data_IF_350592211191
#
_entry.id   IF_350592211191
#
_cell.length_a   1.000
_cell.length_b   1.000
_cell.length_c   1.000
_cell.angle_alpha   90.00
_cell.angle_beta   90.00
_cell.angle_gamma   90.00
#
_symmetry.space_group_name_H-M   'P 1'
#
loop_
_entity.id
_entity.type
_entity.pdbx_description
1 polymer ?
2 polymer ?
3 non-polymer ?
#
# COMPACT_ATOMS: atom_id res chain seq x y z
N UNK A 4 31.32 12.17 -11.28
CA UNK A 4 30.05 12.17 -10.57
C UNK A 4 29.79 10.83 -9.86
N UNK A 5 29.35 9.84 -10.62
CA UNK A 5 29.05 8.51 -10.10
C UNK A 5 30.16 7.54 -10.48
N UNK A 6 30.56 6.70 -9.53
CA UNK A 6 31.61 5.70 -9.70
C UNK A 6 31.04 4.30 -9.51
N UNK A 7 31.92 3.30 -9.59
CA UNK A 7 31.55 1.89 -9.45
C UNK A 7 32.32 1.24 -8.30
N UNK A 8 32.29 1.80 -7.07
CA UNK A 8 33.03 1.19 -5.98
C UNK A 8 32.25 0.07 -5.31
N UNK A 9 32.22 0.11 -3.98
CA UNK A 9 31.44 -0.86 -3.20
C UNK A 9 29.96 -0.52 -3.18
N UNK A 10 29.51 0.30 -4.13
CA UNK A 10 28.08 0.41 -4.43
C UNK A 10 27.52 -0.92 -4.94
N UNK A 11 28.37 -1.91 -5.19
CA UNK A 11 27.87 -3.23 -5.51
C UNK A 11 26.89 -3.73 -4.47
N UNK A 12 27.08 -3.32 -3.20
CA UNK A 12 26.13 -3.72 -2.16
C UNK A 12 24.79 -3.01 -2.35
N UNK A 13 24.83 -1.69 -2.52
CA UNK A 13 23.63 -0.95 -2.90
C UNK A 13 22.81 -1.72 -3.91
N UNK A 14 23.45 -2.23 -4.97
CA UNK A 14 22.72 -3.04 -5.94
C UNK A 14 22.34 -4.39 -5.34
N UNK A 15 23.23 -4.95 -4.51
CA UNK A 15 22.88 -6.19 -3.81
C UNK A 15 21.67 -6.00 -2.92
N UNK A 16 21.59 -4.84 -2.26
CA UNK A 16 20.42 -4.52 -1.45
C UNK A 16 19.16 -4.50 -2.30
N UNK A 17 19.17 -3.73 -3.40
CA UNK A 17 17.99 -3.60 -4.22
C UNK A 17 17.54 -4.95 -4.78
N UNK A 18 18.49 -5.80 -5.18
CA UNK A 18 18.09 -7.10 -5.69
C UNK A 18 17.34 -7.89 -4.62
N UNK A 19 17.88 -7.90 -3.40
CA UNK A 19 17.24 -8.62 -2.32
C UNK A 19 15.85 -8.05 -2.02
N UNK A 20 15.71 -6.73 -1.98
CA UNK A 20 14.41 -6.14 -1.72
C UNK A 20 13.42 -6.49 -2.83
N UNK A 21 13.87 -6.46 -4.07
CA UNK A 21 13.00 -6.84 -5.18
C UNK A 21 12.52 -8.27 -5.07
N UNK A 22 13.42 -9.20 -4.73
CA UNK A 22 13.08 -10.61 -4.75
C UNK A 22 12.02 -10.94 -3.71
N UNK A 23 12.13 -10.39 -2.50
CA UNK A 23 11.11 -10.68 -1.51
C UNK A 23 9.85 -9.87 -1.75
N UNK A 24 10.00 -8.66 -2.30
CA UNK A 24 8.85 -7.86 -2.68
C UNK A 24 7.95 -8.61 -3.66
N UNK A 25 8.56 -9.24 -4.68
CA UNK A 25 7.78 -9.87 -5.74
C UNK A 25 7.04 -11.10 -5.23
N UNK A 26 7.50 -11.72 -4.15
CA UNK A 26 6.79 -12.87 -3.60
C UNK A 26 5.99 -12.52 -2.35
N UNK A 27 6.15 -11.32 -1.81
CA UNK A 27 5.37 -10.88 -0.66
C UNK A 27 3.96 -10.45 -1.04
N UNK A 28 3.73 -10.01 -2.27
CA UNK A 28 2.46 -9.46 -2.67
C UNK A 28 1.90 -10.21 -3.88
N UNK A 29 0.59 -10.22 -4.04
CA UNK A 29 -0.02 -10.99 -5.13
C UNK A 29 0.34 -10.43 -6.50
N UNK A 30 -0.09 -9.19 -6.76
CA UNK A 30 -0.04 -8.59 -8.08
C UNK A 30 1.04 -7.52 -8.12
N UNK A 31 2.11 -7.80 -8.87
CA UNK A 31 3.10 -6.77 -9.13
C UNK A 31 2.52 -5.68 -10.04
N UNK A 32 3.19 -4.53 -10.06
CA UNK A 32 2.76 -3.47 -10.96
C UNK A 32 2.89 -3.90 -12.42
N UNK A 33 3.98 -4.60 -12.75
CA UNK A 33 4.13 -5.11 -14.10
C UNK A 33 2.90 -5.93 -14.50
N UNK A 34 2.48 -6.85 -13.63
CA UNK A 34 1.34 -7.69 -13.97
C UNK A 34 0.06 -6.86 -14.09
N UNK A 35 -0.23 -6.02 -13.10
CA UNK A 35 -1.44 -5.21 -13.16
C UNK A 35 -1.46 -4.34 -14.40
N UNK A 36 -0.32 -3.73 -14.73
CA UNK A 36 -0.22 -2.92 -15.93
C UNK A 36 -0.63 -3.70 -17.18
N UNK A 37 -0.17 -4.95 -17.29
CA UNK A 37 -0.55 -5.75 -18.45
C UNK A 37 -2.05 -6.00 -18.47
N UNK A 38 -2.68 -6.14 -17.31
CA UNK A 38 -4.12 -6.34 -17.28
C UNK A 38 -4.85 -5.05 -17.61
N UNK A 39 -4.36 -3.92 -17.07
CA UNK A 39 -4.98 -2.63 -17.36
C UNK A 39 -4.87 -2.24 -18.84
N UNK A 40 -4.14 -3.00 -19.65
CA UNK A 40 -3.95 -2.67 -21.05
C UNK A 40 -4.33 -3.78 -22.02
N UNK A 41 -4.44 -5.02 -21.59
CA UNK A 41 -4.96 -6.07 -22.45
C UNK A 41 -4.17 -7.37 -22.50
N UNK A 42 -2.88 -7.27 -22.83
CA UNK A 42 -2.00 -8.43 -22.97
C UNK A 42 -2.09 -9.40 -21.81
N UNK A 43 -2.85 -10.48 -21.94
CA UNK A 43 -2.90 -11.51 -20.91
C UNK A 43 -3.85 -12.65 -21.29
N UNK A 47 -9.19 -11.21 -18.37
CA UNK A 47 -10.05 -10.04 -18.51
C UNK A 47 -10.93 -9.84 -17.28
N UNK A 48 -10.62 -8.83 -16.48
CA UNK A 48 -11.41 -8.57 -15.26
C UNK A 48 -12.83 -8.15 -15.59
N UNK A 49 -13.73 -8.43 -14.66
CA UNK A 49 -15.12 -7.99 -14.77
C UNK A 49 -15.22 -6.53 -14.34
N UNK A 50 -15.80 -5.69 -15.20
CA UNK A 50 -15.86 -4.26 -14.95
C UNK A 50 -17.13 -3.94 -14.18
N UNK A 51 -16.97 -3.31 -13.03
CA UNK A 51 -18.08 -2.83 -12.22
C UNK A 51 -18.16 -1.33 -12.42
N UNK A 52 -19.09 -0.92 -13.28
CA UNK A 52 -19.38 0.48 -13.55
C UNK A 52 -20.80 0.83 -13.15
N UNK A 53 -21.59 -0.16 -12.79
CA UNK A 53 -23.03 -0.08 -12.73
C UNK A 53 -23.52 -0.74 -11.45
N UNK A 54 -24.61 -0.22 -10.89
CA UNK A 54 -25.26 -1.00 -9.85
C UNK A 54 -25.66 -2.37 -10.41
N UNK A 55 -26.05 -2.45 -11.68
CA UNK A 55 -26.31 -3.74 -12.28
C UNK A 55 -25.03 -4.55 -12.41
N UNK A 56 -23.93 -3.90 -12.81
CA UNK A 56 -22.67 -4.63 -12.90
C UNK A 56 -22.15 -4.99 -11.51
N UNK A 57 -22.40 -4.15 -10.51
CA UNK A 57 -22.10 -4.53 -9.14
C UNK A 57 -22.83 -5.80 -8.76
N UNK A 58 -24.17 -5.74 -8.75
CA UNK A 58 -24.97 -6.90 -8.36
C UNK A 58 -24.58 -8.14 -9.15
N UNK A 59 -24.17 -7.97 -10.40
CA UNK A 59 -23.70 -9.11 -11.18
C UNK A 59 -22.22 -9.41 -10.95
N UNK A 60 -21.45 -8.44 -10.46
CA UNK A 60 -20.05 -8.69 -10.18
C UNK A 60 -19.85 -9.64 -9.02
N UNK A 61 -20.55 -9.39 -7.90
CA UNK A 61 -20.41 -10.30 -6.76
C UNK A 61 -20.77 -11.72 -7.10
N UNK A 62 -21.46 -11.93 -8.23
CA UNK A 62 -21.83 -13.26 -8.68
C UNK A 62 -20.71 -13.90 -9.49
N UNK A 63 -20.14 -13.17 -10.45
CA UNK A 63 -19.11 -13.71 -11.32
C UNK A 63 -17.75 -13.77 -10.62
N UNK A 64 -17.39 -12.73 -9.87
CA UNK A 64 -16.10 -12.72 -9.19
C UNK A 64 -16.18 -13.57 -7.93
N UNK A 65 -15.09 -14.27 -7.62
CA UNK A 65 -14.99 -15.07 -6.40
C UNK A 65 -14.23 -14.26 -5.36
N UNK A 66 -14.97 -13.55 -4.51
CA UNK A 66 -14.35 -12.80 -3.43
C UNK A 66 -14.01 -13.75 -2.28
N UNK A 67 -12.82 -13.57 -1.72
CA UNK A 67 -12.35 -14.49 -0.70
C UNK A 67 -13.07 -14.28 0.64
N UNK A 68 -13.48 -13.06 0.94
CA UNK A 68 -14.01 -12.74 2.26
C UNK A 68 -15.43 -13.24 2.48
N UNK A 69 -16.12 -13.66 1.43
CA UNK A 69 -17.55 -13.93 1.50
C UNK A 69 -17.80 -15.43 1.36
N UNK A 70 -18.86 -15.89 2.01
CA UNK A 70 -19.31 -17.26 1.89
C UNK A 70 -20.82 -17.27 1.74
N UNK A 71 -21.36 -18.15 0.89
CA UNK A 71 -22.81 -18.12 0.67
C UNK A 71 -23.63 -18.23 1.92
N UNK A 72 -23.11 -18.89 2.97
CA UNK A 72 -23.90 -19.16 4.16
C UNK A 72 -23.96 -17.99 5.13
N UNK A 73 -23.05 -17.02 5.01
CA UNK A 73 -23.01 -15.92 5.96
C UNK A 73 -23.96 -14.80 5.54
N UNK A 74 -24.35 -13.99 6.51
CA UNK A 74 -25.30 -12.92 6.26
C UNK A 74 -24.56 -11.68 5.74
N UNK A 75 -24.92 -11.25 4.53
CA UNK A 75 -24.36 -10.05 3.93
C UNK A 75 -25.35 -8.89 4.07
N UNK A 76 -24.84 -7.75 4.52
CA UNK A 76 -25.67 -6.56 4.65
C UNK A 76 -26.26 -6.17 3.30
N UNK A 77 -27.55 -5.81 3.30
CA UNK A 77 -28.19 -5.21 2.14
C UNK A 77 -27.79 -3.74 2.12
N UNK A 78 -26.62 -3.47 1.59
CA UNK A 78 -26.02 -2.15 1.66
C UNK A 78 -24.69 -2.21 0.93
N UNK A 79 -24.72 -1.95 -0.37
CA UNK A 79 -23.51 -2.09 -1.19
C UNK A 79 -22.36 -1.32 -0.55
N UNK A 80 -22.60 -0.08 -0.12
CA UNK A 80 -21.57 0.68 0.55
C UNK A 80 -20.93 -0.12 1.67
N UNK A 81 -21.74 -0.93 2.37
CA UNK A 81 -21.21 -1.69 3.50
C UNK A 81 -20.61 -2.99 3.04
N UNK A 82 -21.22 -3.65 2.06
CA UNK A 82 -20.62 -4.87 1.52
C UNK A 82 -19.26 -4.59 0.88
N UNK A 83 -19.06 -3.37 0.37
CA UNK A 83 -17.77 -3.00 -0.20
C UNK A 83 -16.75 -2.70 0.88
N UNK A 84 -17.15 -1.93 1.89
CA UNK A 84 -16.25 -1.69 3.02
C UNK A 84 -15.78 -3.01 3.65
N UNK A 85 -16.67 -3.99 3.73
CA UNK A 85 -16.29 -5.31 4.21
C UNK A 85 -15.09 -5.84 3.45
N UNK A 86 -15.22 -5.96 2.12
CA UNK A 86 -14.13 -6.48 1.32
C UNK A 86 -12.84 -5.71 1.54
N UNK A 87 -12.93 -4.38 1.60
CA UNK A 87 -11.74 -3.56 1.79
C UNK A 87 -11.10 -3.83 3.14
N UNK A 88 -11.91 -4.01 4.18
CA UNK A 88 -11.37 -4.36 5.49
C UNK A 88 -10.63 -5.71 5.44
N UNK A 89 -11.26 -6.70 4.82
CA UNK A 89 -10.59 -8.00 4.66
C UNK A 89 -9.25 -7.83 3.94
N UNK A 90 -9.25 -7.07 2.83
CA UNK A 90 -8.02 -6.87 2.07
C UNK A 90 -6.99 -6.11 2.87
N UNK A 91 -7.42 -5.09 3.62
CA UNK A 91 -6.48 -4.37 4.48
C UNK A 91 -5.87 -5.29 5.54
N UNK A 92 -6.69 -6.12 6.19
CA UNK A 92 -6.13 -7.06 7.15
C UNK A 92 -5.08 -7.94 6.49
N UNK A 93 -5.39 -8.49 5.32
CA UNK A 93 -4.40 -9.29 4.62
C UNK A 93 -3.17 -8.46 4.26
N UNK A 94 -3.38 -7.21 3.84
CA UNK A 94 -2.26 -6.38 3.43
C UNK A 94 -1.33 -6.10 4.60
N UNK A 95 -1.88 -5.91 5.80
CA UNK A 95 -1.04 -5.68 6.97
C UNK A 95 -0.11 -6.87 7.17
N UNK A 96 -0.62 -8.08 6.96
CA UNK A 96 0.23 -9.25 7.13
C UNK A 96 1.29 -9.33 6.05
N UNK A 97 0.94 -9.03 4.80
CA UNK A 97 1.94 -9.08 3.73
C UNK A 97 3.01 -8.02 3.93
N UNK A 98 2.63 -6.84 4.43
CA UNK A 98 3.60 -5.78 4.68
C UNK A 98 4.49 -6.15 5.87
N UNK A 99 3.93 -6.83 6.86
CA UNK A 99 4.74 -7.29 7.99
C UNK A 99 5.79 -8.30 7.52
N UNK A 100 5.39 -9.24 6.67
CA UNK A 100 6.35 -10.19 6.13
C UNK A 100 7.44 -9.49 5.32
N UNK A 101 7.06 -8.53 4.48
CA UNK A 101 8.06 -7.81 3.71
C UNK A 101 8.99 -7.03 4.61
N UNK A 102 8.44 -6.28 5.58
CA UNK A 102 9.27 -5.57 6.55
C UNK A 102 10.33 -6.48 7.13
N UNK A 103 9.97 -7.74 7.43
CA UNK A 103 10.91 -8.66 8.06
C UNK A 103 12.09 -8.97 7.15
N UNK A 104 11.89 -8.92 5.84
CA UNK A 104 12.95 -9.18 4.86
C UNK A 104 13.87 -7.99 4.65
N UNK A 105 13.58 -6.84 5.23
CA UNK A 105 14.46 -5.69 5.07
C UNK A 105 15.67 -5.89 5.97
N UNK A 106 16.85 -6.07 5.40
CA UNK A 106 18.04 -6.32 6.22
C UNK A 106 18.13 -5.41 7.44
N UNK A 107 18.16 -6.02 8.62
CA UNK A 107 18.30 -5.33 9.87
C UNK A 107 17.01 -5.05 10.61
N UNK A 108 15.86 -5.22 9.97
CA UNK A 108 14.61 -4.85 10.62
C UNK A 108 14.33 -5.71 11.85
N UNK A 109 14.49 -7.03 11.71
CA UNK A 109 14.12 -7.93 12.81
C UNK A 109 14.99 -7.70 14.05
N UNK A 110 16.16 -7.08 13.90
CA UNK A 110 17.01 -6.75 15.04
C UNK A 110 16.70 -5.39 15.63
N UNK A 111 15.71 -4.67 15.12
CA UNK A 111 15.27 -3.49 15.84
C UNK A 111 14.54 -3.92 17.11
N UNK A 112 14.45 -3.00 18.06
CA UNK A 112 13.61 -3.24 19.22
C UNK A 112 12.20 -3.59 18.76
N UNK A 113 11.68 -4.71 19.26
CA UNK A 113 10.40 -5.21 18.77
C UNK A 113 9.28 -4.19 18.99
N UNK A 114 9.38 -3.39 20.05
CA UNK A 114 8.38 -2.34 20.24
C UNK A 114 8.43 -1.31 19.12
N UNK A 115 9.63 -1.06 18.56
CA UNK A 115 9.76 -0.10 17.48
C UNK A 115 9.38 -0.69 16.14
N UNK A 116 9.69 -1.96 15.89
CA UNK A 116 9.14 -2.63 14.72
C UNK A 116 7.62 -2.49 14.68
N UNK A 117 6.99 -2.59 15.84
CA UNK A 117 5.54 -2.44 15.91
C UNK A 117 5.13 -1.04 15.52
N UNK A 118 5.77 -0.03 16.14
CA UNK A 118 5.48 1.36 15.80
C UNK A 118 5.73 1.63 14.33
N UNK A 119 6.88 1.20 13.82
CA UNK A 119 7.16 1.38 12.40
C UNK A 119 6.03 0.82 11.55
N UNK A 120 5.67 -0.45 11.78
CA UNK A 120 4.61 -1.05 11.00
C UNK A 120 3.28 -0.32 11.18
N UNK A 121 3.02 0.21 12.38
CA UNK A 121 1.73 0.84 12.64
C UNK A 121 1.51 2.06 11.74
N UNK A 122 2.55 2.89 11.53
CA UNK A 122 2.38 4.10 10.74
C UNK A 122 2.61 3.92 9.26
N UNK A 123 3.36 2.90 8.86
CA UNK A 123 3.73 2.76 7.46
C UNK A 123 2.77 1.95 6.63
N UNK A 124 1.94 1.13 7.28
CA UNK A 124 1.14 0.14 6.53
C UNK A 124 0.23 0.84 5.53
N UNK A 125 -0.53 1.85 5.98
CA UNK A 125 -1.49 2.46 5.09
C UNK A 125 -0.82 3.31 4.03
N UNK A 126 0.26 4.01 4.40
CA UNK A 126 1.07 4.70 3.40
C UNK A 126 1.51 3.74 2.30
N UNK A 127 2.12 2.62 2.67
CA UNK A 127 2.57 1.72 1.61
C UNK A 127 1.38 1.04 0.95
N UNK A 128 0.23 0.96 1.63
CA UNK A 128 -0.98 0.45 0.99
C UNK A 128 -1.42 1.41 -0.12
N UNK A 129 -1.44 2.70 0.16
CA UNK A 129 -1.87 3.66 -0.85
C UNK A 129 -0.85 3.75 -1.97
N UNK A 130 0.43 3.67 -1.64
CA UNK A 130 1.47 3.61 -2.66
C UNK A 130 1.23 2.45 -3.61
N UNK A 131 1.01 1.25 -3.07
CA UNK A 131 0.84 0.07 -3.90
C UNK A 131 -0.51 0.03 -4.59
N UNK A 132 -1.50 0.75 -4.08
CA UNK A 132 -2.80 0.81 -4.74
C UNK A 132 -2.71 1.45 -6.11
N UNK A 133 -1.84 2.45 -6.26
CA UNK A 133 -1.69 3.14 -7.53
C UNK A 133 -1.28 2.17 -8.63
N UNK A 134 -0.41 1.22 -8.30
CA UNK A 134 -0.03 0.21 -9.28
C UNK A 134 -1.23 -0.50 -9.88
N UNK A 135 -2.37 -0.49 -9.18
CA UNK A 135 -3.60 -1.15 -9.62
C UNK A 135 -4.61 -0.18 -10.21
N UNK A 136 -4.25 1.10 -10.33
CA UNK A 136 -5.18 2.12 -10.79
C UNK A 136 -4.72 2.70 -12.13
N UNK A 137 -5.72 3.08 -12.92
CA UNK A 137 -5.52 4.08 -13.98
C UNK A 137 -6.58 5.16 -13.72
N UNK A 138 -6.82 5.99 -14.72
CA UNK A 138 -7.75 7.10 -14.56
C UNK A 138 -9.20 6.65 -14.51
N UNK A 139 -9.50 5.43 -14.95
CA UNK A 139 -10.88 4.96 -15.02
C UNK A 139 -11.34 4.19 -13.79
N UNK A 140 -10.42 3.55 -13.06
CA UNK A 140 -10.82 2.69 -11.97
C UNK A 140 -9.65 1.96 -11.37
N UNK A 141 -9.94 0.89 -10.63
CA UNK A 141 -8.92 0.15 -9.90
C UNK A 141 -9.22 -1.34 -9.98
N UNK A 142 -8.17 -2.12 -10.24
CA UNK A 142 -8.27 -3.58 -10.26
C UNK A 142 -8.57 -4.12 -8.87
N UNK A 143 -9.43 -5.13 -8.80
CA UNK A 143 -9.78 -5.78 -7.55
C UNK A 143 -9.75 -7.30 -7.73
N UNK A 144 -9.63 -8.00 -6.59
CA UNK A 144 -9.70 -9.46 -6.53
C UNK A 144 -8.61 -10.10 -7.39
N UNK A 145 -7.37 -9.76 -7.08
CA UNK A 145 -6.21 -10.25 -7.83
C UNK A 145 -6.42 -10.03 -9.33
N UNK A 146 -6.94 -8.86 -9.68
CA UNK A 146 -7.17 -8.55 -11.07
C UNK A 146 -8.35 -9.24 -11.69
N UNK A 147 -9.20 -9.88 -10.89
CA UNK A 147 -10.40 -10.52 -11.43
C UNK A 147 -11.49 -9.50 -11.74
N UNK A 148 -11.51 -8.37 -11.04
CA UNK A 148 -12.51 -7.35 -11.24
C UNK A 148 -11.89 -5.98 -11.45
N UNK A 149 -12.73 -5.05 -11.90
CA UNK A 149 -12.31 -3.68 -12.16
C UNK A 149 -13.47 -2.78 -11.76
N UNK A 150 -13.25 -1.93 -10.77
CA UNK A 150 -14.27 -1.01 -10.28
C UNK A 150 -14.00 0.39 -10.81
N UNK A 151 -15.00 1.01 -11.42
CA UNK A 151 -14.74 2.30 -12.04
C UNK A 151 -14.67 3.39 -10.99
N UNK A 152 -13.82 4.38 -11.28
CA UNK A 152 -13.67 5.54 -10.40
C UNK A 152 -14.99 6.25 -10.20
N UNK A 153 -15.79 6.38 -11.27
CA UNK A 153 -17.02 7.15 -11.23
C UNK A 153 -18.14 6.41 -10.50
N UNK A 154 -18.14 5.07 -10.56
CA UNK A 154 -19.11 4.33 -9.76
C UNK A 154 -18.81 4.50 -8.27
N UNK A 155 -17.54 4.38 -7.88
CA UNK A 155 -17.17 4.64 -6.51
C UNK A 155 -17.67 6.01 -6.06
N UNK A 156 -17.39 7.04 -6.85
CA UNK A 156 -17.76 8.39 -6.46
C UNK A 156 -19.27 8.56 -6.30
N UNK A 157 -20.06 7.72 -6.97
CA UNK A 157 -21.51 7.82 -6.94
C UNK A 157 -22.14 7.18 -5.72
N UNK A 158 -21.39 6.39 -4.95
CA UNK A 158 -21.97 5.78 -3.76
C UNK A 158 -22.41 6.85 -2.78
N UNK A 159 -23.38 6.49 -1.93
CA UNK A 159 -24.11 7.45 -1.14
C UNK A 159 -23.24 8.09 -0.06
N UNK A 160 -23.72 9.23 0.45
CA UNK A 160 -23.23 9.76 1.70
C UNK A 160 -21.71 9.85 1.60
N UNK A 161 -20.92 9.65 2.67
CA UNK A 161 -19.49 9.95 2.55
C UNK A 161 -18.68 8.82 1.92
N UNK A 162 -19.24 7.62 1.76
CA UNK A 162 -18.46 6.53 1.16
C UNK A 162 -17.94 6.92 -0.21
N UNK A 163 -18.73 7.66 -0.99
CA UNK A 163 -18.28 8.13 -2.28
C UNK A 163 -17.04 9.00 -2.23
N UNK A 164 -16.63 9.44 -1.04
CA UNK A 164 -15.45 10.31 -0.92
C UNK A 164 -14.22 9.55 -0.43
N UNK A 165 -14.31 8.23 -0.27
CA UNK A 165 -13.18 7.47 0.25
C UNK A 165 -12.06 7.36 -0.76
N UNK A 166 -12.35 6.81 -1.93
CA UNK A 166 -11.33 6.46 -2.90
C UNK A 166 -10.88 7.63 -3.77
N UNK A 167 -11.62 8.75 -3.78
CA UNK A 167 -11.25 9.83 -4.69
C UNK A 167 -9.86 10.37 -4.42
N UNK A 168 -9.49 10.76 -3.20
CA UNK A 168 -8.10 11.19 -2.97
C UNK A 168 -7.07 10.17 -3.41
N UNK A 169 -7.36 8.87 -3.29
CA UNK A 169 -6.40 7.86 -3.73
C UNK A 169 -6.19 7.93 -5.25
N UNK A 170 -7.27 8.09 -6.00
CA UNK A 170 -7.15 8.23 -7.44
C UNK A 170 -6.31 9.46 -7.80
N UNK A 171 -6.62 10.59 -7.18
CA UNK A 171 -5.83 11.80 -7.43
C UNK A 171 -4.37 11.57 -7.14
N UNK A 172 -4.06 10.87 -6.05
CA UNK A 172 -2.67 10.56 -5.75
C UNK A 172 -2.07 9.68 -6.84
N UNK A 173 -2.72 8.55 -7.14
CA UNK A 173 -2.19 7.61 -8.10
C UNK A 173 -1.90 8.29 -9.44
N UNK A 174 -2.78 9.17 -9.89
CA UNK A 174 -2.59 9.81 -11.19
C UNK A 174 -1.23 10.50 -11.24
N UNK A 175 -0.99 11.44 -10.31
CA UNK A 175 0.31 12.10 -10.28
C UNK A 175 1.43 11.09 -10.04
N UNK A 176 1.21 10.12 -9.15
CA UNK A 176 2.27 9.20 -8.74
C UNK A 176 2.64 8.23 -9.86
N UNK A 177 1.65 7.79 -10.64
CA UNK A 177 1.95 6.91 -11.77
C UNK A 177 2.66 7.64 -12.91
N UNK A 178 2.47 8.96 -13.01
CA UNK A 178 3.23 9.69 -14.01
C UNK A 178 4.73 9.54 -13.77
N UNK A 179 5.15 9.25 -12.55
CA UNK A 179 6.58 9.03 -12.30
C UNK A 179 7.09 7.78 -13.00
N UNK A 180 6.21 6.88 -13.43
CA UNK A 180 6.57 5.69 -14.19
C UNK A 180 7.59 4.82 -13.46
N UNK A 181 7.40 4.66 -12.16
CA UNK A 181 8.23 3.75 -11.39
C UNK A 181 7.84 2.31 -11.69
N UNK A 182 8.81 1.41 -11.58
CA UNK A 182 8.55 -0.02 -11.74
C UNK A 182 8.73 -0.71 -10.40
N UNK A 183 8.36 -1.99 -10.37
CA UNK A 183 8.44 -2.77 -9.14
C UNK A 183 9.82 -2.65 -8.52
N UNK A 184 10.87 -2.74 -9.33
CA UNK A 184 12.23 -2.65 -8.79
C UNK A 184 12.42 -1.35 -8.00
N UNK A 185 11.89 -0.23 -8.49
CA UNK A 185 11.93 1.01 -7.75
C UNK A 185 10.98 0.96 -6.54
N UNK A 186 9.82 0.33 -6.71
CA UNK A 186 8.81 0.32 -5.67
C UNK A 186 9.28 -0.47 -4.45
N UNK A 187 10.02 -1.56 -4.69
CA UNK A 187 10.56 -2.35 -3.58
C UNK A 187 11.39 -1.50 -2.62
N UNK A 188 12.23 -0.60 -3.15
CA UNK A 188 13.11 0.15 -2.28
C UNK A 188 12.40 1.32 -1.64
N UNK A 189 11.41 1.89 -2.35
CA UNK A 189 10.68 3.02 -1.82
C UNK A 189 9.83 2.64 -0.62
N UNK A 190 9.03 1.58 -0.73
CA UNK A 190 8.24 1.15 0.42
C UNK A 190 9.16 0.77 1.56
N UNK A 191 10.31 0.15 1.27
CA UNK A 191 11.31 -0.09 2.29
C UNK A 191 11.71 1.19 3.01
N UNK A 192 11.92 2.27 2.25
CA UNK A 192 12.27 3.54 2.86
C UNK A 192 11.11 4.05 3.71
N UNK A 193 9.88 3.82 3.24
CA UNK A 193 8.73 4.26 4.02
C UNK A 193 8.70 3.58 5.38
N UNK A 194 8.81 2.24 5.37
CA UNK A 194 8.70 1.46 6.60
C UNK A 194 9.69 1.92 7.66
N UNK A 195 10.87 2.39 7.24
CA UNK A 195 11.89 2.77 8.21
C UNK A 195 11.99 4.28 8.34
N UNK A 196 10.85 4.92 8.59
CA UNK A 196 10.81 6.35 8.83
C UNK A 196 11.13 6.61 10.29
N UNK A 197 12.26 7.26 10.54
CA UNK A 197 12.72 7.47 11.91
C UNK A 197 12.03 8.60 12.64
N UNK A 198 11.00 9.20 12.05
CA UNK A 198 10.24 10.27 12.69
C UNK A 198 8.81 9.85 13.04
N UNK A 199 8.52 8.55 13.04
CA UNK A 199 7.22 8.11 13.51
C UNK A 199 7.10 8.42 15.00
N UNK A 200 5.94 8.85 15.47
CA UNK A 200 5.79 9.15 16.89
C UNK A 200 5.90 7.89 17.73
N UNK A 201 6.58 8.01 18.86
CA UNK A 201 6.64 6.92 19.82
C UNK A 201 7.84 6.01 19.71
N UNK A 202 8.80 6.33 18.84
CA UNK A 202 10.02 5.55 18.74
C UNK A 202 10.96 5.95 19.86
N UNK A 203 11.67 4.97 20.43
CA UNK A 203 12.64 5.28 21.47
C UNK A 203 14.05 4.89 21.11
N UNK A 204 14.28 4.15 20.03
CA UNK A 204 15.63 3.82 19.59
C UNK A 204 15.73 4.23 18.11
N UNK A 205 15.90 5.53 17.87
CA UNK A 205 15.82 6.06 16.52
C UNK A 205 17.08 5.75 15.72
N UNK A 206 18.26 6.11 16.26
CA UNK A 206 19.52 5.98 15.52
C UNK A 206 19.65 4.70 14.72
N UNK A 207 19.41 3.51 15.27
CA UNK A 207 19.53 2.29 14.47
C UNK A 207 18.52 2.21 13.34
N UNK A 208 17.40 2.92 13.44
CA UNK A 208 16.43 2.98 12.35
C UNK A 208 16.92 3.90 11.26
N UNK A 209 17.41 5.09 11.63
CA UNK A 209 17.95 6.03 10.65
C UNK A 209 19.08 5.41 9.86
N UNK A 210 20.01 4.74 10.54
CA UNK A 210 21.10 4.06 9.84
C UNK A 210 20.57 3.18 8.73
N UNK A 211 19.49 2.43 8.99
CA UNK A 211 18.95 1.59 7.94
C UNK A 211 18.32 2.43 6.84
N UNK A 212 17.52 3.43 7.21
CA UNK A 212 16.86 4.24 6.19
C UNK A 212 17.86 4.90 5.26
N UNK A 213 18.98 5.39 5.80
CA UNK A 213 20.01 5.98 4.95
C UNK A 213 20.51 4.97 3.92
N UNK A 214 20.78 3.74 4.37
CA UNK A 214 21.17 2.70 3.43
C UNK A 214 20.09 2.44 2.39
N UNK A 215 18.83 2.49 2.81
CA UNK A 215 17.75 2.35 1.83
C UNK A 215 17.66 3.59 0.94
N UNK A 216 17.90 4.77 1.50
CA UNK A 216 17.76 6.00 0.74
C UNK A 216 18.81 6.08 -0.37
N UNK A 217 20.07 5.84 -0.02
CA UNK A 217 21.11 5.94 -1.03
C UNK A 217 21.01 4.79 -2.03
N UNK A 218 20.51 3.63 -1.61
CA UNK A 218 20.24 2.58 -2.58
C UNK A 218 19.12 2.97 -3.52
N UNK A 219 18.13 3.71 -3.03
CA UNK A 219 17.05 4.16 -3.91
C UNK A 219 17.59 5.14 -4.95
N UNK A 220 18.26 6.20 -4.49
CA UNK A 220 18.82 7.18 -5.42
C UNK A 220 19.64 6.50 -6.52
N UNK A 221 20.56 5.62 -6.14
CA UNK A 221 21.34 4.90 -7.15
C UNK A 221 20.44 4.10 -8.07
N UNK A 222 19.37 3.53 -7.53
CA UNK A 222 18.42 2.78 -8.35
C UNK A 222 17.69 3.71 -9.32
N UNK A 223 17.35 4.92 -8.86
CA UNK A 223 16.59 5.84 -9.70
C UNK A 223 17.46 6.43 -10.81
N UNK A 224 18.75 6.62 -10.56
CA UNK A 224 19.62 7.12 -11.62
C UNK A 224 19.90 6.04 -12.66
N UNK A 225 20.06 4.80 -12.21
CA UNK A 225 20.38 3.72 -13.13
C UNK A 225 19.18 3.32 -13.98
N UNK A 226 17.96 3.52 -13.47
CA UNK A 226 16.76 3.02 -14.15
C UNK A 226 15.91 4.11 -14.79
N UNK A 227 16.23 5.39 -14.56
CA UNK A 227 15.50 6.50 -15.18
C UNK A 227 16.49 7.55 -15.67
N UNK A 228 17.19 7.25 -16.77
CA UNK A 228 18.08 8.26 -17.36
C UNK A 228 17.37 9.54 -17.77
N UNK A 229 16.11 9.46 -18.15
CA UNK A 229 15.39 10.56 -18.78
C UNK A 229 14.72 11.49 -17.78
N UNK A 230 15.22 11.57 -16.54
CA UNK A 230 14.59 12.44 -15.56
C UNK A 230 15.43 12.57 -14.31
N UNK A 231 16.22 13.64 -14.21
CA UNK A 231 16.86 13.93 -12.95
C UNK A 231 15.83 14.50 -11.98
N UNK A 232 16.16 14.47 -10.70
CA UNK A 232 15.32 14.91 -9.58
C UNK A 232 14.19 13.92 -9.32
N UNK A 233 14.15 12.76 -9.97
CA UNK A 233 13.16 11.74 -9.60
C UNK A 233 13.27 11.41 -8.12
N UNK A 234 14.50 11.42 -7.57
CA UNK A 234 14.70 11.09 -6.17
C UNK A 234 13.95 12.06 -5.28
N UNK A 235 14.18 13.36 -5.46
CA UNK A 235 13.50 14.34 -4.62
C UNK A 235 12.00 14.27 -4.80
N UNK A 236 11.55 14.03 -6.04
CA UNK A 236 10.11 13.93 -6.29
C UNK A 236 9.48 12.81 -5.48
N UNK A 237 10.18 11.66 -5.34
CA UNK A 237 9.64 10.57 -4.54
C UNK A 237 9.54 10.96 -3.07
N UNK A 238 10.64 11.46 -2.51
CA UNK A 238 10.63 11.92 -1.14
C UNK A 238 9.45 12.83 -0.86
N UNK A 239 9.19 13.78 -1.77
CA UNK A 239 8.04 14.66 -1.58
C UNK A 239 6.74 13.89 -1.65
N UNK A 240 6.73 12.73 -2.31
CA UNK A 240 5.53 11.91 -2.33
C UNK A 240 5.22 11.33 -0.96
N UNK A 241 6.26 10.89 -0.23
CA UNK A 241 6.06 10.42 1.15
C UNK A 241 5.37 11.48 1.99
N UNK A 242 5.69 12.76 1.75
CA UNK A 242 4.92 13.83 2.37
C UNK A 242 3.45 13.72 2.03
N UNK A 243 3.12 13.48 0.76
CA UNK A 243 1.72 13.46 0.34
C UNK A 243 0.98 12.25 0.91
N UNK A 244 1.65 11.11 1.03
CA UNK A 244 1.00 9.92 1.55
C UNK A 244 0.49 10.14 2.97
N UNK A 245 1.24 10.90 3.76
CA UNK A 245 0.80 11.20 5.12
C UNK A 245 -0.48 12.03 5.10
N UNK A 246 -0.54 13.05 4.25
CA UNK A 246 -1.73 13.89 4.21
C UNK A 246 -2.96 13.08 3.85
N UNK A 247 -2.84 12.13 2.93
CA UNK A 247 -4.03 11.38 2.57
C UNK A 247 -4.46 10.46 3.69
N UNK A 248 -3.51 9.93 4.46
CA UNK A 248 -3.86 9.15 5.65
C UNK A 248 -4.63 10.02 6.63
N UNK A 249 -4.12 11.21 6.89
CA UNK A 249 -4.82 12.15 7.77
C UNK A 249 -6.23 12.44 7.26
N UNK A 250 -6.38 12.55 5.94
CA UNK A 250 -7.70 12.79 5.36
C UNK A 250 -8.56 11.54 5.37
N UNK A 251 -7.95 10.35 5.41
CA UNK A 251 -8.73 9.13 5.47
C UNK A 251 -9.26 8.87 6.87
N UNK A 252 -8.46 9.19 7.89
CA UNK A 252 -8.90 9.01 9.28
C UNK A 252 -10.10 9.89 9.57
N UNK A 253 -10.02 11.17 9.19
CA UNK A 253 -11.13 12.10 9.42
C UNK A 253 -12.42 11.58 8.80
N UNK A 254 -12.32 10.96 7.63
CA UNK A 254 -13.49 10.33 7.02
C UNK A 254 -13.96 9.13 7.83
N UNK A 255 -13.03 8.29 8.29
CA UNK A 255 -13.42 7.20 9.18
C UNK A 255 -14.21 7.72 10.37
N UNK A 256 -13.73 8.80 10.98
CA UNK A 256 -14.42 9.39 12.11
C UNK A 256 -15.86 9.75 11.74
N UNK A 257 -16.04 10.47 10.63
CA UNK A 257 -17.38 10.88 10.22
C UNK A 257 -18.30 9.68 10.16
N UNK A 258 -17.91 8.65 9.41
CA UNK A 258 -18.73 7.45 9.33
C UNK A 258 -18.88 6.82 10.71
N UNK A 259 -17.77 6.70 11.44
CA UNK A 259 -17.78 5.95 12.71
C UNK A 259 -18.81 6.53 13.68
N UNK A 260 -18.98 7.85 13.69
CA UNK A 260 -19.96 8.47 14.57
C UNK A 260 -21.34 8.41 13.93
N UNK A 261 -21.62 7.35 13.18
CA UNK A 261 -22.90 7.17 12.51
C UNK A 261 -23.21 5.70 12.29
N UNK A 266 -18.36 -2.55 13.51
CA UNK A 266 -17.16 -1.72 13.44
C UNK A 266 -16.05 -2.40 12.64
N UNK A 267 -14.81 -2.19 13.06
CA UNK A 267 -13.66 -2.59 12.28
C UNK A 267 -12.84 -3.65 12.99
N UNK A 268 -12.25 -4.53 12.19
CA UNK A 268 -11.41 -5.63 12.60
C UNK A 268 -10.47 -5.20 13.72
N UNK A 269 -10.30 -6.01 14.76
CA UNK A 269 -9.42 -5.60 15.87
C UNK A 269 -8.01 -5.24 15.41
N UNK A 270 -7.51 -5.83 14.32
CA UNK A 270 -6.18 -5.46 13.86
C UNK A 270 -6.16 -4.02 13.37
N UNK A 271 -7.14 -3.65 12.54
CA UNK A 271 -7.22 -2.26 12.05
C UNK A 271 -7.49 -1.29 13.20
N UNK A 272 -8.42 -1.63 14.08
CA UNK A 272 -8.70 -0.78 15.23
C UNK A 272 -7.43 -0.63 16.08
N UNK A 273 -6.68 -1.71 16.21
CA UNK A 273 -5.38 -1.64 16.84
C UNK A 273 -4.48 -0.61 16.14
N UNK A 274 -4.52 -0.57 14.80
CA UNK A 274 -3.64 0.33 14.07
C UNK A 274 -4.11 1.78 14.18
N UNK A 275 -5.41 2.03 14.03
CA UNK A 275 -5.90 3.40 14.06
C UNK A 275 -5.97 3.98 15.47
N UNK A 276 -5.97 3.14 16.50
CA UNK A 276 -6.03 3.62 17.88
C UNK A 276 -4.77 4.42 18.20
N UNK A 277 -4.97 5.68 18.62
CA UNK A 277 -3.85 6.55 18.98
C UNK A 277 -2.88 6.72 17.82
N UNK A 278 -3.41 6.99 16.64
CA UNK A 278 -2.60 7.26 15.46
C UNK A 278 -2.52 8.77 15.26
N UNK A 279 -1.32 9.33 15.40
CA UNK A 279 -1.14 10.76 15.26
C UNK A 279 -1.84 11.51 16.40
N UNK B 4 -2.02 -1.72 23.93
CA UNK B 4 -2.56 -2.32 22.71
C UNK B 4 -1.43 -2.81 21.81
N UNK B 5 -1.74 -2.98 20.52
CA UNK B 5 -0.82 -3.54 19.53
C UNK B 5 -0.46 -5.00 19.80
N UNK B 6 -1.41 -5.77 20.31
CA UNK B 6 -1.12 -7.17 20.61
C UNK B 6 -1.21 -8.04 19.37
N UNK B 7 -2.16 -7.77 18.47
CA UNK B 7 -2.24 -8.54 17.23
C UNK B 7 -1.03 -8.25 16.37
N UNK B 8 -0.66 -6.98 16.27
CA UNK B 8 0.54 -6.60 15.53
C UNK B 8 1.79 -7.16 16.17
N UNK B 9 1.90 -7.01 17.49
CA UNK B 9 3.08 -7.52 18.17
C UNK B 9 3.23 -9.01 17.95
N UNK B 10 2.13 -9.73 17.83
CA UNK B 10 2.17 -11.16 17.60
C UNK B 10 2.67 -11.51 16.20
N UNK B 11 2.28 -10.72 15.20
CA UNK B 11 2.72 -10.98 13.84
C UNK B 11 4.22 -10.76 13.67
N UNK B 12 4.78 -9.74 14.33
CA UNK B 12 6.22 -9.57 14.29
C UNK B 12 6.97 -10.74 14.94
N UNK B 13 6.31 -11.48 15.82
CA UNK B 13 6.93 -12.61 16.51
C UNK B 13 6.63 -13.90 15.73
N UNK B 14 7.23 -13.99 14.56
CA UNK B 14 7.10 -15.16 13.69
C UNK B 14 8.19 -15.16 12.63
X LIG C 1 -10.18 0.60 6.79
X LIG C 1 -10.30 0.56 8.30
X LIG C 1 -10.59 -0.78 6.26
X LIG C 1 -11.29 1.76 4.97
X LIG C 1 -8.72 0.91 6.49
X LIG C 1 -12.05 2.09 2.34
X LIG C 1 -10.44 1.36 3.94
X LIG C 1 -12.51 2.34 4.68
X LIG C 1 -10.83 1.52 2.63
X LIG C 1 -12.89 2.51 3.36
X LIG C 1 -12.49 2.29 0.90
X LIG C 1 -13.96 2.22 0.54
X LIG C 1 -14.46 3.12 -0.38
X LIG C 1 -14.81 1.29 1.12
X LIG C 1 -15.79 3.09 -0.75
X LIG C 1 -16.16 1.26 0.77
X LIG C 1 -16.64 2.16 -0.17
X LIG C 1 -10.99 1.65 6.32
X LIG C 1 -8.37 2.12 6.40
X LIG C 1 -7.90 -0.02 6.37
X LIG C 1 -11.67 2.50 0.07
X LIG C 1 -18.36 2.12 -0.63
X LIG C 1 -11.20 0.31 8.55
X LIG C 1 -9.67 -0.10 8.66
X LIG C 1 -10.08 1.42 8.67
X LIG C 1 -11.54 -0.93 6.44
X LIG C 1 -10.07 -1.46 6.69
X LIG C 1 -10.45 -0.82 5.30
X LIG C 1 -9.62 0.97 4.16
X LIG C 1 -13.07 2.62 5.36
X LIG C 1 -10.26 1.25 1.94
X LIG C 1 -13.72 2.89 3.15
X LIG C 1 -13.88 3.74 -0.78
X LIG C 1 -14.48 0.70 1.75
X LIG C 1 -16.13 3.69 -1.37
X LIG C 1 -16.72 0.64 1.15
X LIG D 1 -2.58 -3.97 -1.85
X LIG D 1 -1.30 -4.39 -1.14
X LIG D 1 -2.44 -2.48 -2.18
X LIG D 1 -4.78 -3.49 -0.87
X LIG D 1 -2.73 -4.82 -3.12
X LIG D 1 -7.02 -1.90 -0.50
X LIG D 1 -5.16 -3.10 0.41
X LIG D 1 -5.54 -3.11 -1.96
X LIG D 1 -6.27 -2.30 0.60
X LIG D 1 -6.65 -2.30 -1.78
X LIG D 1 -8.24 -1.02 -0.29
X LIG D 1 -9.35 -0.99 -1.35
X LIG D 1 -9.72 -2.18 -1.99
X LIG D 1 -9.97 0.19 -1.68
X LIG D 1 -10.71 -2.15 -2.96
X LIG D 1 -10.97 0.21 -2.64
X LIG D 1 -11.33 -0.97 -3.28
X LIG D 1 -3.66 -4.31 -1.01
X LIG D 1 -1.87 -4.73 -4.05
X LIG D 1 -3.71 -5.61 -3.22
X LIG D 1 -8.32 -0.34 0.68
X LIG D 1 -12.61 -0.98 -4.53
X LIG D 1 -1.27 -3.99 -0.26
X LIG D 1 -0.53 -4.08 -1.66
X LIG D 1 -1.27 -5.35 -1.07
X LIG D 1 -2.21 -2.00 -1.37
X LIG D 1 -3.28 -2.15 -2.53
X LIG D 1 -1.74 -2.36 -2.84
X LIG D 1 -4.66 -3.37 1.13
X LIG D 1 -5.29 -3.36 -2.82
X LIG D 1 -6.52 -2.03 1.45
X LIG D 1 -7.16 -2.03 -2.51
X LIG D 1 -9.29 -2.97 -1.77
X LIG D 1 -9.72 0.98 -1.26
X LIG D 1 -10.96 -2.95 -3.38
X LIG D 1 -11.39 1.01 -2.87
X LIG E 1 -9.86 -9.24 -2.05
X LIG E 1 -8.71 -9.79 -1.24
X LIG E 1 -9.33 -8.53 -3.30
X LIG E 1 -11.56 -7.53 -1.76
X LIG E 1 -10.78 -10.41 -2.40
X LIG E 1 -13.53 -5.90 -2.80
X LIG E 1 -12.68 -8.08 -2.37
X LIG E 1 -11.44 -6.16 -1.66
X LIG E 1 -13.66 -7.27 -2.90
X LIG E 1 -12.42 -5.34 -2.19
X LIG E 1 -14.63 -5.00 -3.39
X LIG E 1 -16.09 -5.46 -3.42
X LIG E 1 -16.87 -5.13 -4.52
X LIG E 1 -16.65 -6.21 -2.39
X LIG E 1 -18.19 -5.53 -4.59
X LIG E 1 -17.97 -6.60 -2.46
X LIG E 1 -18.76 -6.27 -3.56
X LIG E 1 -10.56 -8.36 -1.21
X LIG E 1 -10.73 -11.00 -3.51
X LIG E 1 -11.62 -10.80 -1.53
X LIG E 1 -14.33 -3.95 -3.84
X LIG E 1 -20.48 -6.76 -3.69
X LIG E 1 -8.13 -10.34 -1.80
X LIG E 1 -8.19 -9.05 -0.86
X LIG E 1 -9.05 -10.34 -0.50
X LIG E 1 -8.65 -7.88 -3.04
X LIG E 1 -10.06 -8.06 -3.74
X LIG E 1 -8.95 -9.17 -3.90
X LIG E 1 -12.77 -9.01 -2.43
X LIG E 1 -10.70 -5.79 -1.25
X LIG E 1 -14.41 -7.64 -3.32
X LIG E 1 -12.34 -4.42 -2.13
X LIG E 1 -16.49 -4.64 -5.21
X LIG E 1 -16.13 -6.44 -1.65
X LIG E 1 -18.70 -5.30 -5.32
X LIG E 1 -18.34 -7.11 -1.76
#
# INVERSE_FOLDING_TARGET
GSHMQLNPESADLRALAKHLYDSYIKSFPLTKAKARAILTGKTTDKSPFVIYDMNSLMMGEDKIKFKHITPLQEQSKEVAIRIFQGCQFRSVEAVQEITEYAKSIPGFVNLDLNDQVTLLKYGVHEIIYTMLASLMNKDGVLISEGQGFMTREFLKSLRKPFGDFMEPKFEFAVKFNALELDDSDLAIFIAVIILSGDRPGLLNVKPIEDIQDNLLQALELQLKLNHPESSQLFAKLLQKMTDLRQIVTEHVQLLQVIKKTETDMSLHPLLQEIYKDLY
LTERHKILHRLLQEG
F5A C06 C07 C08 C09 C10 C11 C12 C13 C14 C15 C16 C17 C18 C19 C20 C21 C22 O02 O03 O04 O05 CL1 H73 H72 H71 H83 H82 H81 H12 H13 H14 H15 H18 H19 H22 H23
F5A C06 C07 C08 C09 C10 C11 C12 C13 C14 C15 C16 C17 C18 C19 C20 C21 C22 O02 O03 O04 O05 CL1 H73 H72 H71 H83 H82 H81 H12 H13 H14 H15 H18 H19 H22 H23
F5A C06 C07 C08 C09 C10 C11 C12 C13 C14 C15 C16 C17 C18 C19 C20 C21 C22 O02 O03 O04 O05 CL1 H73 H72 H71 H83 H82 H81 H12 H13 H14 H15 H18 H19 H22 H23
#
